data_IF_267414283628
#
_entry.id   IF_267414283628
#
_cell.length_a   1.000
_cell.length_b   1.000
_cell.length_c   1.000
_cell.angle_alpha   90.00
_cell.angle_beta   90.00
_cell.angle_gamma   90.00
#
_symmetry.space_group_name_H-M   'P 1'
#
loop_
_entity.id
_entity.type
_entity.pdbx_description
1 polymer ?
#
# COMPACT_ATOMS: atom_id res chain seq x y z
N UNK A 1 -53.45 -34.74 -31.67
CA UNK A 1 -53.56 -34.77 -29.97
C UNK A 1 -52.12 -35.55 -30.28
N UNK A 2 -51.30 -34.82 -30.07
CA UNK A 2 -49.51 -35.93 -29.60
C UNK A 2 -49.55 -35.97 -28.46
N UNK A 3 -49.30 -37.31 -28.07
CA UNK A 3 -48.61 -37.98 -26.86
C UNK A 3 -47.25 -37.71 -26.91
N UNK A 4 -46.31 -37.08 -25.73
CA UNK A 4 -45.06 -37.45 -26.03
C UNK A 4 -44.85 -37.88 -24.28
N UNK A 5 -44.48 -39.19 -24.37
CA UNK A 5 -44.02 -40.06 -23.45
C UNK A 5 -42.81 -40.03 -22.62
N UNK A 6 -42.52 -39.95 -21.23
CA UNK A 6 -40.86 -39.67 -20.50
C UNK A 6 -40.33 -40.58 -20.88
N UNK A 7 -39.09 -40.26 -21.17
CA UNK A 7 -37.92 -40.79 -21.20
C UNK A 7 -36.73 -40.63 -19.98
N UNK A 8 -36.88 -41.30 -18.50
CA UNK A 8 -35.70 -41.98 -18.04
C UNK A 8 -34.46 -42.43 -19.02
N UNK A 9 -33.49 -42.30 -18.98
CA UNK A 9 -32.54 -43.28 -19.59
C UNK A 9 -30.92 -42.95 -19.63
N UNK A 10 -30.07 -42.75 -18.72
CA UNK A 10 -28.10 -43.72 -19.14
C UNK A 10 -27.63 -42.58 -19.17
N UNK A 11 -26.69 -41.77 -18.55
CA UNK A 11 -25.47 -41.52 -18.97
C UNK A 11 -24.33 -42.47 -19.98
N UNK A 12 -23.73 -42.07 -20.94
CA UNK A 12 -22.88 -43.18 -21.67
C UNK A 12 -20.84 -43.16 -20.71
N UNK A 13 -20.54 -44.08 -20.11
CA UNK A 13 -19.37 -44.09 -19.60
C UNK A 13 -18.23 -43.17 -19.84
N UNK A 14 -17.06 -42.78 -19.42
CA UNK A 14 -16.26 -41.63 -19.89
C UNK A 14 -15.20 -42.62 -20.10
N UNK A 15 -14.12 -42.53 -21.03
CA UNK A 15 -13.26 -43.38 -21.13
C UNK A 15 -11.90 -43.83 -19.94
N UNK A 16 -11.40 -44.89 -19.89
CA UNK A 16 -9.74 -45.64 -18.82
C UNK A 16 -9.02 -44.61 -18.65
N UNK A 17 -8.68 -44.32 -17.21
CA UNK A 17 -7.72 -43.82 -16.91
C UNK A 17 -6.62 -44.32 -17.25
N UNK A 18 -5.54 -43.76 -17.60
CA UNK A 18 -4.10 -44.53 -17.56
C UNK A 18 -3.39 -44.19 -16.12
N UNK A 19 -2.58 -45.49 -15.69
CA UNK A 19 -2.26 -46.04 -14.28
C UNK A 19 -1.09 -44.39 -13.98
N UNK A 20 -1.03 -43.50 -12.95
CA UNK A 20 0.18 -43.10 -12.15
C UNK A 20 1.32 -43.76 -12.07
N UNK A 21 2.42 -43.33 -13.00
CA UNK A 21 3.95 -43.78 -12.51
C UNK A 21 4.47 -43.65 -11.34
N UNK A 22 3.68 -42.46 -10.23
CA UNK A 22 3.82 -42.53 -9.17
C UNK A 22 4.02 -43.26 -8.15
N UNK A 23 2.58 -44.40 -8.52
CA UNK A 23 2.01 -45.13 -7.10
C UNK A 23 3.09 -45.98 -6.62
N UNK A 24 4.32 -46.89 -7.33
CA UNK A 24 4.55 -47.64 -6.75
C UNK A 24 6.36 -47.80 -6.40
N UNK A 25 6.24 -46.50 -5.59
CA UNK A 25 7.82 -46.02 -5.43
C UNK A 25 7.64 -45.88 -3.48
N UNK A 26 6.37 -46.59 -2.84
CA UNK A 26 6.33 -46.56 -1.55
C UNK A 26 6.14 -47.51 -0.45
N UNK A 27 6.42 -48.44 -0.98
CA UNK A 27 5.92 -49.81 -0.08
C UNK A 27 6.98 -50.58 -0.25
N UNK A 28 7.86 -50.73 0.54
CA UNK A 28 9.11 -51.58 1.46
C UNK A 28 8.54 -52.62 2.40
N UNK A 29 9.20 -53.77 2.80
CA UNK A 29 7.86 -54.19 3.88
C UNK A 29 9.01 -53.79 5.12
N UNK A 30 8.28 -54.12 6.44
CA UNK A 30 8.57 -53.93 7.86
C UNK A 30 8.70 -52.25 7.81
N UNK A 31 8.08 -52.47 9.16
CA UNK A 31 7.94 -50.89 10.44
C UNK A 31 6.83 -50.34 10.33
N UNK A 32 6.19 -50.36 11.35
CA UNK A 32 4.80 -49.51 11.74
C UNK A 32 4.75 -48.90 12.33
N UNK A 33 3.96 -47.71 12.08
CA UNK A 33 3.76 -46.96 12.55
C UNK A 33 2.75 -46.19 13.34
N UNK A 34 2.69 -45.66 14.70
CA UNK A 34 1.45 -45.17 15.03
C UNK A 34 0.20 -43.96 14.52
N UNK A 35 -0.55 -44.53 14.68
CA UNK A 35 -1.65 -43.61 14.63
C UNK A 35 -1.83 -42.35 15.41
N UNK A 36 -1.50 -41.40 14.66
CA UNK A 36 -1.58 -39.73 14.83
C UNK A 36 -3.41 -39.72 15.34
N UNK A 37 -3.57 -39.63 16.93
CA UNK A 37 -5.08 -39.47 17.12
C UNK A 37 -5.07 -37.59 17.11
N UNK A 38 -6.65 -37.00 16.27
CA UNK A 38 -6.58 -36.06 16.08
C UNK A 38 -6.31 -35.08 17.51
N UNK A 39 -6.04 -33.41 17.34
CA UNK A 39 -5.47 -32.55 18.11
C UNK A 39 -6.93 -32.16 18.51
N UNK A 40 -6.93 -32.52 19.94
CA UNK A 40 -8.29 -32.00 20.20
C UNK A 40 -8.55 -30.35 20.71
N UNK A 41 -8.93 -29.92 19.97
CA UNK A 41 -8.83 -28.17 20.14
C UNK A 41 -9.77 -27.35 20.73
N UNK A 42 -10.03 -28.05 22.22
CA UNK A 42 -10.41 -27.43 22.92
C UNK A 42 -10.32 -26.92 23.94
N UNK A 43 -8.91 -26.95 24.22
CA UNK A 43 -8.07 -26.44 25.31
C UNK A 43 -6.78 -25.25 25.10
N UNK A 44 -6.65 -24.97 23.78
CA UNK A 44 -5.69 -23.69 23.56
C UNK A 44 -5.74 -22.41 24.13
N UNK A 45 -6.22 -22.38 24.90
CA UNK A 45 -6.49 -21.29 25.90
C UNK A 45 -5.03 -21.44 27.21
N UNK A 46 -4.01 -20.75 26.94
CA UNK A 46 -2.80 -20.59 28.16
C UNK A 46 -1.81 -21.37 27.48
N UNK A 47 -0.80 -20.41 27.48
CA UNK A 47 0.95 -20.55 27.49
C UNK A 47 1.07 -21.82 26.27
N UNK A 48 1.04 -21.50 25.50
CA UNK A 48 2.20 -21.36 24.08
C UNK A 48 2.40 -20.57 23.01
N UNK A 49 2.80 -19.06 23.92
CA UNK A 49 3.37 -18.51 22.85
C UNK A 49 4.92 -18.62 22.56
N UNK A 50 5.03 -19.86 21.86
CA UNK A 50 6.40 -20.16 21.24
C UNK A 50 6.65 -18.89 20.47
N UNK A 51 7.85 -18.34 21.48
CA UNK A 51 8.30 -16.81 20.75
C UNK A 51 9.27 -17.96 19.95
N UNK A 52 9.19 -17.81 18.52
CA UNK A 52 10.27 -17.60 17.29
C UNK A 52 11.09 -16.86 17.72
N UNK A 53 12.69 -17.11 18.75
CA UNK A 53 13.34 -16.13 18.39
C UNK A 53 14.32 -16.66 16.90
N UNK A 54 13.68 -15.97 15.95
CA UNK A 54 14.43 -15.70 14.77
C UNK A 54 15.71 -15.53 15.11
N UNK A 55 16.66 -16.10 15.39
CA UNK A 55 18.34 -15.45 15.56
C UNK A 55 18.46 -14.94 14.26
N UNK A 56 17.62 -13.61 14.02
CA UNK A 56 18.66 -12.67 13.50
C UNK A 56 19.73 -12.13 13.01
N UNK A 57 20.36 -12.46 12.72
CA UNK A 57 22.51 -12.12 12.68
C UNK A 57 22.06 -10.76 13.25
N UNK A 58 23.17 -10.78 14.55
CA UNK A 58 23.52 -9.90 15.09
C UNK A 58 23.61 -8.53 14.09
N UNK A 59 24.36 -8.42 13.13
CA UNK A 59 24.40 -7.37 12.45
C UNK A 59 23.38 -7.72 10.80
N UNK A 60 21.99 -6.78 11.50
CA UNK A 60 21.63 -6.69 10.73
C UNK A 60 22.10 -5.40 9.98
N UNK A 61 22.58 -5.72 8.55
CA UNK A 61 22.99 -3.98 7.99
C UNK A 61 22.08 -3.36 8.66
N UNK A 62 23.18 -1.92 9.14
CA UNK A 62 22.44 -0.58 9.55
C UNK A 62 21.79 -0.08 7.98
N UNK A 63 20.46 -0.35 8.26
CA UNK A 63 20.13 0.03 6.83
C UNK A 63 20.89 1.79 6.74
N UNK A 64 21.17 2.10 5.48
CA UNK A 64 22.19 3.32 5.23
C UNK A 64 21.80 4.79 5.49
N UNK A 65 20.62 5.13 5.66
CA UNK A 65 19.84 5.92 5.64
C UNK A 65 19.68 6.65 7.01
N UNK A 66 19.87 7.99 6.81
CA UNK A 66 20.09 9.31 8.44
C UNK A 66 18.69 8.60 9.32
N UNK A 67 18.98 8.25 10.23
CA UNK A 67 18.16 8.10 11.32
C UNK A 67 17.01 9.27 11.37
N UNK A 68 15.89 9.56 11.62
CA UNK A 68 14.94 9.96 11.58
C UNK A 68 14.06 10.51 13.02
N UNK A 69 15.60 10.21 13.97
CA UNK A 69 14.95 9.93 15.29
C UNK A 69 16.69 9.93 16.63
N UNK A 70 16.51 10.01 17.59
CA UNK A 70 17.38 9.88 18.62
C UNK A 70 17.30 8.12 18.68
N UNK A 71 18.84 7.57 18.66
CA UNK A 71 18.56 6.40 18.29
C UNK A 71 17.92 5.41 19.34
N UNK A 72 17.61 4.23 19.30
CA UNK A 72 17.18 2.87 19.95
C UNK A 72 17.48 3.77 21.76
N UNK A 73 15.94 4.13 21.99
CA UNK A 73 15.97 4.43 23.57
C UNK A 73 16.34 3.14 24.18
N UNK A 74 17.49 3.09 24.53
CA UNK A 74 17.41 1.66 25.70
C UNK A 74 16.59 2.30 26.87
N UNK A 75 15.72 1.19 26.91
CA UNK A 75 15.15 1.24 28.51
C UNK A 75 13.50 2.04 28.44
N UNK A 76 12.86 1.21 27.47
CA UNK A 76 11.54 0.82 27.64
C UNK A 76 11.19 -0.47 28.10
N UNK A 77 11.59 -0.04 29.47
CA UNK A 77 10.55 -1.01 30.86
C UNK A 77 9.63 0.36 30.92
N UNK A 78 8.47 -0.17 30.59
CA UNK A 78 7.63 0.69 30.78
C UNK A 78 6.45 1.00 29.63
N UNK A 79 5.05 0.57 30.04
CA UNK A 79 4.19 0.60 29.20
C UNK A 79 3.73 1.70 28.88
N UNK A 80 3.52 1.99 27.23
CA UNK A 80 3.08 2.95 26.42
C UNK A 80 1.37 2.89 27.03
N UNK A 81 1.04 4.05 27.73
CA UNK A 81 -0.42 3.88 28.40
C UNK A 81 -1.28 2.82 27.51
N UNK A 82 -2.15 1.57 28.04
CA UNK A 82 -2.66 1.15 27.73
C UNK A 82 -3.82 1.50 26.40
N UNK A 83 -3.63 1.05 24.79
CA UNK A 83 -3.88 1.53 24.09
C UNK A 83 -5.37 0.67 24.13
N UNK A 84 -6.41 0.93 24.44
CA UNK A 84 -7.45 0.04 25.01
C UNK A 84 -8.38 -0.36 23.85
N UNK A 85 -9.33 -1.16 23.79
CA UNK A 85 -9.73 -1.87 22.56
C UNK A 85 -8.91 -2.08 21.47
N UNK A 86 -9.56 -1.91 20.28
CA UNK A 86 -9.00 -2.01 18.69
C UNK A 86 -7.81 -2.19 18.50
N UNK A 87 -6.74 -1.21 19.13
CA UNK A 87 -5.14 -1.19 19.09
C UNK A 87 -4.93 -1.65 19.90
N UNK A 88 -5.14 -2.35 21.07
CA UNK A 88 -3.96 -3.59 22.08
C UNK A 88 -3.24 -3.87 21.55
N UNK A 89 -3.54 -4.65 20.61
CA UNK A 89 -2.57 -5.67 20.09
C UNK A 89 -1.65 -4.80 19.07
N UNK A 90 -1.76 -3.65 18.45
CA UNK A 90 -0.96 -2.29 17.59
C UNK A 90 0.37 -2.26 18.71
N UNK A 91 1.56 -2.52 18.27
CA UNK A 91 2.59 -2.37 19.38
C UNK A 91 3.88 -2.06 18.78
N UNK A 92 4.40 -0.81 18.58
CA UNK A 92 5.80 -0.78 17.78
C UNK A 92 6.68 -1.03 18.99
N UNK A 93 7.38 -2.08 19.25
CA UNK A 93 8.46 -2.38 20.42
C UNK A 93 9.43 -1.60 20.39
N UNK A 94 9.42 -0.63 21.11
CA UNK A 94 11.15 0.02 21.53
C UNK A 94 11.51 0.98 20.12
N UNK A 95 10.50 0.96 19.06
CA UNK A 95 10.84 1.79 17.96
C UNK A 95 9.98 3.42 18.20
N UNK A 96 8.94 3.75 18.47
CA UNK A 96 7.72 4.55 18.30
C UNK A 96 6.41 4.13 18.84
N UNK A 97 5.66 5.59 19.66
CA UNK A 97 4.28 5.39 20.25
C UNK A 97 3.27 5.59 19.13
N UNK A 98 2.68 4.41 18.99
CA UNK A 98 1.62 4.62 17.75
C UNK A 98 0.57 5.32 18.07
N UNK A 99 0.42 5.81 19.51
CA UNK A 99 -0.82 6.84 19.92
C UNK A 99 -0.60 8.42 19.28
N UNK A 100 0.38 8.47 18.98
CA UNK A 100 0.76 10.04 18.35
C UNK A 100 -0.17 9.73 16.99
N UNK A 101 -0.43 8.89 16.05
CA UNK A 101 -0.60 8.72 15.16
C UNK A 101 -2.24 9.26 15.03
N UNK A 102 -2.91 9.70 16.35
CA UNK A 102 -4.34 10.25 15.98
C UNK A 102 -4.39 11.80 16.44
N UNK A 103 -3.37 12.31 16.43
CA UNK A 103 -3.32 13.40 15.98
C UNK A 103 -2.29 14.07 14.75
N UNK A 104 -2.06 12.89 13.58
CA UNK A 104 -1.98 13.26 12.32
C UNK A 104 -2.70 13.27 11.62
N UNK A 105 -3.01 13.96 10.19
CA UNK A 105 -3.35 14.15 8.98
C UNK A 105 -2.97 14.12 8.30
N UNK A 106 -3.38 12.78 7.13
CA UNK A 106 -2.54 12.35 5.84
C UNK A 106 -3.24 13.07 4.68
N UNK A 107 -3.31 13.86 3.61
CA UNK A 107 -4.04 13.18 2.40
C UNK A 107 -3.53 12.16 1.48
N UNK A 108 -4.52 11.81 0.88
CA UNK A 108 -4.62 10.85 -0.14
C UNK A 108 -5.15 10.88 -1.28
N UNK A 109 -3.92 11.39 -2.45
CA UNK A 109 -4.99 11.76 -3.82
C UNK A 109 -4.16 10.15 -4.58
N UNK A 110 -5.97 9.95 -5.26
CA UNK A 110 -6.06 8.62 -5.71
C UNK A 110 -6.52 7.74 -4.68
N UNK A 111 -7.71 7.65 -4.84
CA UNK A 111 -8.39 6.03 -4.26
C UNK A 111 -8.79 4.70 -5.07
N UNK A 112 -7.71 4.60 -6.04
CA UNK A 112 -7.89 3.63 -6.70
C UNK A 112 -6.97 2.21 -5.83
N UNK A 113 -6.73 1.13 -6.73
CA UNK A 113 -6.14 -0.14 -6.18
C UNK A 113 -5.20 0.02 -4.53
N UNK A 114 -3.91 1.13 -4.90
CA UNK A 114 -3.26 1.63 -3.99
C UNK A 114 -3.74 2.32 -3.02
N UNK A 115 -4.18 3.40 -3.19
CA UNK A 115 -4.37 4.34 -2.33
C UNK A 115 -6.15 4.04 -1.06
N UNK A 116 -7.03 3.25 -1.73
CA UNK A 116 -7.58 2.91 -0.92
C UNK A 116 -7.25 1.80 -0.21
N UNK A 117 -6.44 1.10 -0.31
CA UNK A 117 -5.49 -0.26 0.43
C UNK A 117 -4.58 0.86 1.51
N UNK A 118 -4.14 1.89 1.04
CA UNK A 118 -3.50 2.58 1.74
C UNK A 118 -4.46 3.15 3.18
N UNK A 119 -5.23 3.95 2.64
CA UNK A 119 -6.36 4.60 3.35
C UNK A 119 -6.70 3.50 4.54
N UNK A 120 -7.36 2.35 3.80
CA UNK A 120 -7.46 1.41 5.20
C UNK A 120 -6.40 0.28 6.09
N UNK A 121 -5.05 0.20 5.77
CA UNK A 121 -4.11 0.43 6.50
C UNK A 121 -3.86 1.70 7.79
N UNK A 122 -4.00 3.18 6.88
CA UNK A 122 -3.69 4.25 7.90
C UNK A 122 -5.09 4.00 9.24
N UNK A 123 -5.95 4.03 8.56
CA UNK A 123 -7.08 3.60 9.08
C UNK A 123 -6.82 2.53 10.07
N UNK A 124 -6.41 1.62 10.04
CA UNK A 124 -6.42 0.56 11.26
C UNK A 124 -5.08 0.63 12.06
N UNK A 125 -4.64 1.42 11.82
CA UNK A 125 -3.29 2.28 12.52
C UNK A 125 -3.68 3.17 13.44
N UNK A 126 -4.76 3.96 12.75
CA UNK A 126 -5.23 5.49 13.61
C UNK A 126 -4.85 5.94 13.55
N UNK A 127 -4.79 6.68 12.41
CA UNK A 127 -4.37 8.05 11.79
C UNK A 127 -5.64 9.06 12.18
N UNK A 128 -5.40 9.68 12.74
CA UNK A 128 -6.39 10.82 13.21
C UNK A 128 -7.67 11.40 12.09
N UNK A 129 -6.82 11.58 10.85
CA UNK A 129 -7.49 12.25 10.25
C UNK A 129 -7.00 11.83 8.80
N UNK A 130 -8.04 11.71 7.46
CA UNK A 130 -7.58 10.98 6.45
C UNK A 130 -8.14 12.00 5.42
N UNK A 131 -7.38 12.48 4.50
CA UNK A 131 -8.32 13.51 3.91
C UNK A 131 -8.19 13.27 2.21
N UNK A 132 -8.97 12.40 1.47
CA UNK A 132 -9.43 12.05 0.44
C UNK A 132 -9.28 12.49 -1.00
N UNK A 133 -8.80 12.70 -2.05
CA UNK A 133 -9.19 13.24 -3.19
C UNK A 133 -9.66 12.19 -4.34
N UNK A 134 -9.92 11.82 -4.86
CA UNK A 134 -10.21 10.86 -6.24
C UNK A 134 -11.87 11.48 -6.98
N UNK A 135 -11.67 12.11 -8.04
CA UNK A 135 -13.00 11.75 -9.04
C UNK A 135 -13.48 11.13 -9.35
N UNK A 136 -12.84 9.85 -10.13
CA UNK A 136 -14.07 8.85 -10.07
C UNK A 136 -14.81 8.40 -9.40
N UNK A 137 -15.76 7.52 -10.15
CA UNK A 137 -16.78 6.27 -9.62
C UNK A 137 -16.24 5.17 -9.02
N UNK A 138 -16.95 4.09 -8.46
CA UNK A 138 -16.93 2.43 -8.52
C UNK A 138 -17.00 2.25 -9.85
N UNK A 139 -16.22 1.25 -10.50
CA UNK A 139 -16.92 0.18 -11.55
C UNK A 139 -16.47 -0.92 -11.03
N UNK A 140 -17.25 -2.07 -11.99
CA UNK A 140 -17.30 -3.56 -11.89
C UNK A 140 -15.99 -3.83 -12.23
N UNK A 141 -15.15 -3.27 -13.46
CA UNK A 141 -13.73 -3.33 -13.85
C UNK A 141 -12.80 -3.35 -12.48
N UNK A 142 -13.81 -2.39 -11.42
CA UNK A 142 -12.49 -2.10 -10.80
C UNK A 142 -12.65 -2.80 -9.28
N UNK A 143 -13.89 -3.84 -9.20
CA UNK A 143 -14.08 -4.42 -7.71
C UNK A 143 -12.22 -5.23 -7.25
N UNK A 144 -12.02 -5.76 -8.76
CA UNK A 144 -10.99 -6.95 -8.64
C UNK A 144 -9.17 -6.43 -7.75
N UNK A 145 -9.74 -5.81 -7.06
CA UNK A 145 -8.60 -4.96 -6.75
C UNK A 145 -8.54 -3.88 -5.76
N UNK A 146 -10.08 -3.63 -5.46
CA UNK A 146 -9.93 -2.31 -4.25
C UNK A 146 -10.95 -3.52 -3.15
N UNK A 147 -11.03 -2.36 -2.31
CA UNK A 147 -11.97 -2.46 -1.12
C UNK A 147 -13.24 -2.29 -1.42
N UNK A 148 -13.67 -2.21 -2.31
CA UNK A 148 -15.05 -1.58 -2.78
C UNK A 148 -15.96 -2.89 -2.89
N UNK A 149 -17.34 -2.28 -2.97
CA UNK A 149 -18.32 -3.79 -2.89
C UNK A 149 -19.15 -3.35 -4.32
N UNK A 150 -19.78 -4.95 -4.58
CA UNK A 150 -20.38 -4.53 -5.84
C UNK A 150 -21.75 -3.71 -5.35
N UNK A 151 -22.09 -3.21 -4.60
CA UNK A 151 -23.66 -2.74 -4.54
C UNK A 151 -23.36 -1.17 -4.64
N UNK A 152 -21.46 -1.26 -4.44
CA UNK A 152 -21.20 0.33 -4.20
C UNK A 152 -20.74 1.20 -5.82
N UNK A 153 -21.15 -0.34 -6.70
CA UNK A 153 -20.73 0.14 -8.28
C UNK A 153 -21.72 1.55 -8.72
N UNK A 154 -21.24 2.43 -9.16
CA UNK A 154 -22.01 3.85 -9.61
C UNK A 154 -21.42 5.12 -8.52
N UNK A 155 -21.14 4.79 -7.40
CA UNK A 155 -21.09 5.62 -6.04
C UNK A 155 -19.46 6.64 -6.87
N UNK A 156 -18.95 7.72 -5.61
CA UNK A 156 -17.63 8.53 -6.24
C UNK A 156 -17.06 7.65 -5.44
N UNK A 157 -15.93 7.39 -5.64
CA UNK A 157 -14.68 6.29 -4.78
C UNK A 157 -14.46 6.90 -3.30
N UNK A 158 -13.81 8.28 -3.42
CA UNK A 158 -14.14 8.95 -2.20
C UNK A 158 -14.87 8.69 -1.13
N UNK A 159 -16.47 8.70 -1.39
CA UNK A 159 -17.82 8.14 -0.61
C UNK A 159 -17.67 7.38 -0.16
N UNK A 160 -17.67 5.88 -1.38
CA UNK A 160 -17.50 4.63 -0.87
C UNK A 160 -16.38 4.07 0.32
N UNK A 161 -14.92 4.48 -0.06
CA UNK A 161 -14.13 4.34 0.64
C UNK A 161 -14.40 4.90 2.02
N UNK A 162 -14.72 6.07 2.01
CA UNK A 162 -15.37 7.04 3.53
C UNK A 162 -16.18 6.31 4.46
N UNK A 163 -17.05 5.80 3.86
CA UNK A 163 -17.94 5.19 4.58
C UNK A 163 -17.38 3.56 4.66
N UNK A 164 -16.92 2.76 4.19
CA UNK A 164 -16.19 1.23 4.33
C UNK A 164 -15.29 1.91 5.37
N UNK A 165 -14.47 3.12 5.86
CA UNK A 165 -13.43 3.62 6.73
C UNK A 165 -14.33 3.79 7.82
N UNK A 166 -15.31 4.58 8.12
CA UNK A 166 -15.89 4.25 9.34
C UNK A 166 -16.70 3.26 10.07
N UNK A 167 -16.95 2.73 8.99
CA UNK A 167 -17.19 1.11 9.58
C UNK A 167 -16.20 0.40 10.12
N UNK A 168 -15.08 0.60 9.48
CA UNK A 168 -14.09 -0.08 9.94
C UNK A 168 -13.23 0.85 11.44
N UNK A 169 -13.27 1.61 11.39
CA UNK A 169 -12.89 2.54 12.27
C UNK A 169 -13.16 4.09 12.29
N UNK A 170 -14.53 3.99 13.47
CA UNK A 170 -15.14 5.08 13.57
C UNK A 170 -14.23 6.38 14.64
N UNK A 171 -13.34 5.84 15.22
CA UNK A 171 -11.84 6.49 15.77
C UNK A 171 -11.32 7.91 14.66
N UNK A 172 -11.41 7.45 13.14
CA UNK A 172 -10.82 7.87 12.18
C UNK A 172 -11.41 9.27 11.28
N UNK A 173 -11.12 10.22 11.22
CA UNK A 173 -11.99 11.19 10.37
C UNK A 173 -11.49 10.84 9.36
N UNK A 174 -12.60 11.35 8.33
CA UNK A 174 -12.04 10.82 6.84
C UNK A 174 -13.24 11.83 6.33
N UNK A 175 -12.31 13.48 5.29
CA UNK A 175 -12.98 13.97 4.37
C UNK A 175 -12.73 13.43 3.14
N UNK A 176 -13.80 13.75 2.15
CA UNK A 176 -13.63 13.36 0.50
C UNK A 176 -13.68 14.57 0.44
N UNK A 177 -13.19 14.61 -1.09
CA UNK A 177 -13.29 15.74 -2.04
C UNK A 177 -13.46 14.70 -3.57
N UNK A 178 -14.71 14.94 -4.23
CA UNK A 178 -14.85 13.96 -5.47
C UNK A 178 -14.44 14.77 -6.33
N UNK A 179 -12.93 15.33 -6.64
CA UNK A 179 -12.56 16.14 -6.99
C UNK A 179 -11.27 16.22 -8.07
N UNK A 180 -10.99 16.28 -9.33
CA UNK A 180 -9.54 16.07 -9.83
C UNK A 180 -8.47 17.35 -9.80
N UNK A 181 -7.25 17.08 -8.66
CA UNK A 181 -6.83 17.83 -7.93
C UNK A 181 -5.92 18.73 -8.89
N UNK A 182 -6.03 18.55 -10.33
CA UNK A 182 -5.43 19.42 -11.80
C UNK A 182 -6.64 20.46 -11.75
N UNK A 183 -8.05 19.90 -11.54
CA UNK A 183 -9.19 21.10 -11.96
C UNK A 183 -9.40 22.39 -11.09
N UNK A 184 -9.24 23.65 -11.36
CA UNK A 184 -9.21 25.15 -10.41
C UNK A 184 -9.68 24.21 -9.41
N UNK A 185 -10.89 23.90 -8.88
CA UNK A 185 -11.74 23.98 -7.79
C UNK A 185 -11.40 22.88 -6.94
N UNK A 186 -10.53 21.62 -7.68
CA UNK A 186 -9.68 20.65 -6.64
C UNK A 186 -8.21 21.01 -6.24
N UNK A 187 -7.81 21.83 -6.76
CA UNK A 187 -6.64 22.29 -6.77
C UNK A 187 -6.71 23.14 -5.53
N UNK A 188 -7.24 24.42 -5.71
CA UNK A 188 -8.08 25.29 -4.32
C UNK A 188 -8.05 24.23 -3.24
N UNK A 189 -8.99 23.17 -3.03
CA UNK A 189 -8.80 22.29 -2.02
C UNK A 189 -7.49 21.50 -1.81
N UNK A 190 -7.16 21.02 -2.55
CA UNK A 190 -5.80 20.37 -2.68
C UNK A 190 -4.56 21.61 -1.41
N UNK A 191 -4.52 22.78 -2.19
CA UNK A 191 -3.76 23.73 -1.69
C UNK A 191 -3.97 24.16 -0.25
N UNK A 192 -5.30 23.94 0.03
CA UNK A 192 -5.97 24.45 1.31
C UNK A 192 -5.64 23.00 2.92
N UNK A 193 -5.90 22.04 2.33
CA UNK A 193 -5.58 20.35 3.03
C UNK A 193 -4.42 20.21 3.16
N UNK A 194 -3.38 20.43 1.90
CA UNK A 194 -2.08 20.20 2.14
C UNK A 194 -0.71 20.57 3.56
N UNK A 195 -1.77 22.29 3.45
CA UNK A 195 -0.89 23.04 4.30
C UNK A 195 -0.90 22.79 5.70
N UNK A 196 -2.41 21.61 6.53
CA UNK A 196 -3.09 21.18 7.14
C UNK A 196 -2.27 19.96 7.36
N UNK A 197 -2.10 19.00 6.73
CA UNK A 197 -1.43 17.73 6.66
C UNK A 197 0.17 17.69 7.18
N UNK A 198 -0.07 16.50 7.66
CA UNK A 198 1.83 15.76 8.26
C UNK A 198 2.03 15.05 7.25
N UNK A 199 1.39 14.53 6.03
CA UNK A 199 1.95 13.99 5.08
C UNK A 199 1.07 13.78 3.97
N UNK A 200 1.47 13.82 2.54
CA UNK A 200 0.94 13.50 1.32
C UNK A 200 0.98 12.65 0.83
N UNK A 201 0.08 11.10 0.47
CA UNK A 201 0.55 10.06 -0.23
C UNK A 201 -0.25 10.44 -1.78
N UNK A 202 0.68 9.90 -2.87
CA UNK A 202 0.82 10.22 -3.75
C UNK A 202 0.05 8.49 -4.41
N UNK A 203 -1.12 8.09 -4.84
CA UNK A 203 -1.53 6.79 -5.17
C UNK A 203 -2.33 7.14 -6.78
N UNK A 204 -1.61 7.58 -7.71
CA UNK A 204 -2.29 8.33 -9.10
C UNK A 204 -1.63 7.53 -10.07
N UNK A 205 -2.05 7.09 -11.24
CA UNK A 205 -1.53 6.37 -12.36
C UNK A 205 -0.86 7.56 -13.05
N UNK A 206 -1.01 8.66 -13.19
CA UNK A 206 -0.66 9.82 -14.19
C UNK A 206 0.91 10.24 -13.95
N UNK A 207 1.76 10.11 -14.27
CA UNK A 207 3.21 10.69 -14.32
C UNK A 207 2.89 12.02 -14.20
N UNK A 208 1.99 12.78 -14.99
CA UNK A 208 1.54 14.06 -15.02
C UNK A 208 1.56 14.94 -13.67
N UNK A 209 0.29 14.09 -13.00
CA UNK A 209 -0.21 14.19 -11.44
C UNK A 209 0.79 13.98 -10.38
N UNK A 210 1.51 12.76 -10.76
CA UNK A 210 2.73 13.04 -9.83
C UNK A 210 3.65 13.87 -9.36
N UNK A 211 4.02 14.25 -10.49
CA UNK A 211 5.12 15.69 -10.35
C UNK A 211 4.67 16.99 -10.09
N UNK A 212 3.01 16.63 -10.51
CA UNK A 212 2.73 18.30 -10.12
C UNK A 212 2.36 17.94 -8.40
N UNK A 213 1.45 16.66 -7.85
CA UNK A 213 1.81 16.57 -6.11
C UNK A 213 3.11 16.83 -6.03
N UNK A 214 4.04 16.54 -6.10
CA UNK A 214 5.32 16.69 -5.42
C UNK A 214 5.89 18.46 -5.94
N UNK A 215 5.50 18.88 -7.08
CA UNK A 215 5.75 20.43 -6.55
C UNK A 215 5.12 21.03 -5.70
N UNK A 216 3.59 20.58 -5.74
CA UNK A 216 2.47 22.02 -4.64
C UNK A 216 3.15 20.90 -3.41
N UNK A 217 3.54 19.56 -2.95
CA UNK A 217 3.98 19.33 -1.30
C UNK A 217 4.98 19.82 -0.98
N UNK A 218 6.37 20.28 -2.70
CA UNK A 218 7.76 20.70 -1.82
C UNK A 218 7.33 22.00 -1.53
N UNK A 219 6.33 22.75 -2.32
CA UNK A 219 6.49 23.72 -1.85
C UNK A 219 5.84 23.99 -0.68
N UNK A 220 4.81 23.63 -0.53
CA UNK A 220 4.17 23.70 0.83
C UNK A 220 5.37 23.23 2.49
N UNK A 221 6.28 22.32 1.70
CA UNK A 221 7.05 21.72 2.61
C UNK A 221 6.60 21.03 3.46
N UNK A 222 5.61 19.91 2.72
CA UNK A 222 4.95 18.58 3.25
C UNK A 222 5.66 17.38 2.92
N UNK A 223 6.16 16.89 3.53
CA UNK A 223 6.42 14.93 2.60
C UNK A 223 5.80 15.03 1.84
N UNK A 224 5.94 14.19 0.62
CA UNK A 224 4.89 13.58 0.43
C UNK A 224 5.86 12.01 -0.56
N UNK A 225 4.98 10.96 -0.55
CA UNK A 225 5.10 9.44 -0.76
C UNK A 225 4.47 9.37 -1.78
N UNK A 226 5.14 8.88 -2.73
CA UNK A 226 3.90 8.54 -4.10
C UNK A 226 4.52 7.13 -4.10
N UNK A 227 3.81 6.06 -4.57
CA UNK A 227 3.52 4.55 -4.81
C UNK A 227 3.19 4.22 -6.23
N UNK A 228 3.20 3.56 -7.05
CA UNK A 228 3.12 3.21 -7.88
C UNK A 228 2.91 1.48 -8.80
N UNK A 229 2.48 1.04 -9.33
CA UNK A 229 2.77 -0.13 -9.88
C UNK A 229 2.85 -0.20 -11.41
N UNK A 230 3.93 -0.70 -12.13
CA UNK A 230 4.33 -1.17 -13.72
C UNK A 230 2.66 -1.43 -14.32
N UNK A 231 2.76 -1.17 -15.40
CA UNK A 231 1.90 -1.87 -16.44
C UNK A 231 1.70 -2.86 -16.48
N UNK A 232 2.95 -3.79 -16.53
CA UNK A 232 2.53 -5.64 -16.39
C UNK A 232 2.18 -6.02 -15.28
N UNK A 233 1.53 -4.96 -14.31
CA UNK A 233 1.17 -4.98 -12.77
C UNK A 233 2.23 -5.92 -11.93
N UNK A 234 3.39 -6.21 -12.13
CA UNK A 234 4.03 -7.02 -11.28
C UNK A 234 5.51 -6.72 -10.66
N UNK A 235 5.41 -5.41 -10.47
CA UNK A 235 6.85 -4.32 -10.37
C UNK A 235 6.30 -3.20 -9.81
N UNK A 236 6.77 -2.94 -8.16
CA UNK A 236 6.05 -1.38 -7.64
C UNK A 236 7.02 -0.85 -7.73
N UNK A 237 7.08 0.53 -6.72
CA UNK A 237 7.61 1.75 -6.69
C UNK A 237 7.37 2.54 -5.45
N UNK A 238 7.73 2.98 -4.57
CA UNK A 238 7.41 3.71 -3.24
C UNK A 238 8.79 5.08 -3.50
N UNK A 239 8.53 6.43 -3.67
CA UNK A 239 9.55 7.21 -3.69
C UNK A 239 9.18 8.46 -2.53
N UNK A 240 10.16 8.29 -1.51
CA UNK A 240 9.78 9.32 -0.40
C UNK A 240 10.21 10.55 -0.74
N UNK A 241 9.38 11.60 -0.73
CA UNK A 241 9.89 13.06 -0.52
C UNK A 241 9.84 13.50 0.52
N UNK A 242 10.84 13.75 1.20
CA UNK A 242 11.16 15.04 2.22
C UNK A 242 11.15 16.16 1.86
N UNK A 243 10.78 17.21 1.59
CA UNK A 243 11.57 18.48 1.18
C UNK A 243 12.69 18.95 2.01
N UNK A 244 13.77 19.15 1.29
CA UNK A 244 14.94 19.71 1.42
C UNK A 244 15.76 18.78 2.16
N UNK A 245 15.20 17.64 2.14
CA UNK A 245 16.32 16.29 2.96
C UNK A 245 16.42 15.17 1.68
N UNK A 246 15.68 14.95 1.14
CA UNK A 246 15.65 13.47 0.19
C UNK A 246 15.39 14.04 -1.36
N UNK A 247 15.83 13.23 -2.56
CA UNK A 247 15.57 13.73 -3.82
C UNK A 247 13.85 13.92 -4.00
N UNK A 248 13.25 15.24 -4.53
CA UNK A 248 11.99 15.07 -5.23
C UNK A 248 12.10 14.11 -6.40
N UNK A 249 10.82 13.85 -6.60
CA UNK A 249 10.22 13.04 -7.77
C UNK A 249 11.19 14.08 -8.93
N UNK A 250 11.61 15.17 -9.24
CA UNK A 250 11.86 16.02 -10.35
C UNK A 250 13.43 15.69 -10.70
N UNK A 251 13.85 15.70 -9.19
CA UNK A 251 15.36 14.91 -9.36
C UNK A 251 16.36 13.91 -9.76
N UNK A 252 15.42 12.71 -10.51
CA UNK A 252 15.94 12.06 -10.56
C UNK A 252 15.23 11.40 -12.29
N UNK A 253 15.00 12.45 -12.82
CA UNK A 253 14.68 12.39 -14.25
C UNK A 253 15.02 13.62 -15.00
N UNK A 254 16.21 13.52 -15.59
CA UNK A 254 16.97 14.53 -16.15
C UNK A 254 16.21 15.19 -17.60
N UNK A 255 15.53 14.19 -17.92
CA UNK A 255 14.96 14.19 -19.23
C UNK A 255 13.57 15.25 -19.12
N UNK A 256 13.13 15.20 -17.46
CA UNK A 256 12.17 16.77 -17.45
C UNK A 256 12.67 17.61 -16.97
N UNK A 257 14.21 17.56 -16.81
CA UNK A 257 14.47 19.27 -16.37
C UNK A 257 14.34 20.05 -17.11
N UNK A 258 14.58 19.54 -18.53
CA UNK A 258 14.13 20.14 -19.94
C UNK A 258 12.70 20.60 -19.92
N UNK A 259 11.91 21.77 -19.75
CA UNK A 259 10.79 21.48 -20.08
C UNK A 259 10.43 21.72 -21.39
N UNK A 260 11.19 21.59 -22.33
CA UNK A 260 11.11 21.06 -24.05
C UNK A 260 10.59 20.08 -24.03
N UNK A 261 11.75 19.19 -23.71
CA UNK A 261 11.12 17.62 -23.74
C UNK A 261 10.06 16.67 -22.96
N UNK A 262 9.25 17.47 -22.78
CA UNK A 262 7.98 17.10 -22.49
C UNK A 262 6.92 17.48 -23.41
N UNK A 263 7.37 16.01 -24.56
CA UNK A 263 6.41 15.99 -25.28
C UNK A 263 5.34 14.98 -24.57
N UNK A 264 4.13 15.31 -24.33
CA UNK A 264 3.11 14.36 -24.44
C UNK A 264 3.59 13.18 -25.05
N UNK A 265 3.89 11.71 -24.77
CA UNK A 265 3.63 10.53 -25.26
C UNK A 265 2.56 10.38 -25.62
N UNK A 266 1.62 11.19 -26.55
CA UNK A 266 0.64 10.27 -26.96
C UNK A 266 0.77 8.99 -27.01
N UNK A 267 0.40 7.97 -26.44
CA UNK A 267 -0.32 7.24 -26.23
C UNK A 267 -1.82 6.92 -26.51
N UNK A 268 -2.26 7.88 -27.17
CA UNK A 268 -3.50 7.72 -27.49
C UNK A 268 -3.33 6.21 -28.39
N UNK A 269 -4.57 5.47 -28.45
CA UNK A 269 -4.92 4.29 -29.13
C UNK A 269 -4.37 3.12 -28.59
N UNK A 270 -4.40 2.55 -27.32
CA UNK A 270 -5.14 1.32 -27.02
C UNK A 270 -6.57 1.78 -26.68
N UNK A 271 -7.79 1.43 -27.64
CA UNK A 271 -8.96 1.47 -26.56
C UNK A 271 -9.21 0.27 -25.62
N UNK A 272 -8.76 0.06 -24.24
CA UNK A 272 -8.36 -0.69 -23.21
C UNK A 272 -8.41 -0.55 -21.56
N UNK A 273 -9.35 -0.32 -21.04
CA UNK A 273 -9.25 -0.51 -19.65
C UNK A 273 -8.19 -1.38 -19.22
N UNK A 274 -7.06 -0.90 -19.12
CA UNK A 274 -5.93 -2.60 -18.94
C UNK A 274 -4.33 -1.91 -18.46
N UNK A 275 -4.77 -1.25 -17.66
CA UNK A 275 -2.99 -1.46 -17.13
C UNK A 275 -3.43 -2.65 -15.88
N UNK A 276 -2.51 -3.29 -16.52
CA UNK A 276 -2.44 -4.43 -15.09
C UNK A 276 -2.44 -4.26 -13.88
N UNK A 277 -3.29 -4.55 -12.93
CA UNK A 277 -3.41 -4.34 -12.05
C UNK A 277 -3.45 -5.25 -10.89
N UNK A 278 -2.81 -6.32 -10.72
CA UNK A 278 -2.32 -7.26 -9.92
C UNK A 278 -2.90 -6.71 -8.08
N UNK A 279 -3.94 -7.56 -7.31
CA UNK A 279 -4.28 -6.56 -5.85
C UNK A 279 -2.64 -7.72 -4.85
N UNK A 280 -2.24 -7.86 -5.62
CA UNK A 280 -0.93 -8.59 -4.98
C UNK A 280 -0.05 -7.71 -4.81
N UNK A 281 0.15 -7.16 -6.10
CA UNK A 281 1.24 -5.83 -5.94
C UNK A 281 0.80 -4.60 -5.43
N UNK A 282 -0.67 -4.48 -5.67
CA UNK A 282 -0.50 -2.96 -5.04
C UNK A 282 -0.91 -3.07 -3.38
N UNK A 283 -1.07 -4.45 -2.97
CA UNK A 283 -1.18 -4.29 -1.47
C UNK A 283 0.50 -4.26 -1.09
N UNK A 284 1.17 -5.25 -1.62
CA UNK A 284 3.02 -4.75 -1.49
C UNK A 284 3.06 -3.45 -1.18
N UNK A 285 2.80 -3.06 -2.56
CA UNK A 285 3.31 -1.35 -2.76
C UNK A 285 2.34 -0.54 -1.41
N UNK A 286 0.73 -0.42 -1.35
CA UNK A 286 0.40 0.05 -0.32
C UNK A 286 0.92 -0.16 1.02
N UNK A 287 1.42 -1.26 1.45
CA UNK A 287 1.99 -1.58 2.86
C UNK A 287 3.79 -1.22 2.44
N UNK A 288 4.15 -1.18 1.95
CA UNK A 288 5.70 -0.36 2.08
C UNK A 288 5.29 1.18 1.97
N UNK A 289 4.34 1.47 1.08
CA UNK A 289 4.16 2.99 1.23
C UNK A 289 3.63 3.81 2.38
N UNK A 290 2.77 2.86 3.40
CA UNK A 290 2.61 2.84 4.99
C UNK A 290 3.55 2.54 5.81
N UNK A 291 4.34 1.68 5.96
CA UNK A 291 5.69 1.48 5.81
C UNK A 291 6.21 2.83 6.23
N UNK A 292 6.92 3.36 5.19
CA UNK A 292 7.24 4.51 4.99
C UNK A 292 6.87 6.15 5.53
N UNK A 293 5.43 5.78 5.28
CA UNK A 293 4.88 6.96 6.00
C UNK A 293 4.46 7.05 7.68
N UNK A 294 4.53 5.74 8.38
CA UNK A 294 5.00 5.65 9.58
C UNK A 294 6.42 6.35 10.03
N UNK A 295 7.20 5.65 9.30
CA UNK A 295 8.74 6.17 9.77
C UNK A 295 8.87 8.01 9.68
N UNK A 296 8.01 8.46 8.88
CA UNK A 296 8.16 9.85 8.21
C UNK A 296 7.02 10.49 9.69
N UNK A 297 5.97 9.80 9.87
CA UNK A 297 5.58 10.67 10.99
C UNK A 297 5.63 10.53 12.29
N UNK A 298 6.14 8.99 12.61
CA UNK A 298 6.37 9.27 14.30
C UNK A 298 7.93 8.96 14.20
N UNK A 299 8.64 9.54 13.57
CA UNK A 299 10.08 9.69 13.29
C UNK A 299 11.39 8.47 14.46
N UNK A 300 10.76 7.31 13.25
CA UNK A 300 11.51 6.09 13.32
C UNK A 300 12.03 5.68 12.37
N UNK A 301 13.43 4.88 12.93
CA UNK A 301 14.20 4.07 11.78
C UNK A 301 14.72 5.06 10.90
N UNK A 302 15.01 4.73 9.38
CA UNK A 302 15.61 4.80 8.45
C UNK A 302 14.64 5.26 7.22
N UNK A 303 14.23 5.92 6.73
CA UNK A 303 13.29 6.52 5.74
C UNK A 303 14.18 5.76 4.57
N UNK A 304 13.89 4.71 3.26
CA UNK A 304 14.01 4.30 1.75
C UNK A 304 13.79 5.82 0.45
N UNK A 305 14.82 6.67 0.76
CA UNK A 305 14.41 7.20 -0.48
C UNK A 305 13.10 6.66 -1.69
N UNK A 306 14.24 5.43 -2.07
CA UNK A 306 13.12 5.11 -2.83
C UNK A 306 13.29 3.54 -3.15
N UNK A 307 12.08 3.01 -2.85
CA UNK A 307 12.12 1.29 -3.01
C UNK A 307 11.60 0.64 -4.00
N UNK A 308 12.13 -0.36 -4.84
CA UNK A 308 11.75 -0.93 -6.08
C UNK A 308 11.43 -2.24 -5.77
N UNK A 309 9.99 -3.02 -5.58
CA UNK A 309 9.30 -4.15 -5.88
C UNK A 309 9.50 -4.73 -7.37
N UNK A 310 10.18 -5.52 -7.14
CA UNK A 310 10.54 -6.40 -8.47
C UNK A 310 9.46 -8.03 -8.02
N UNK A 311 8.31 -8.22 -8.08
CA UNK A 311 7.09 -9.51 -7.93
C UNK A 311 7.49 -10.83 -8.91
N UNK A 312 8.16 -10.66 -9.87
CA UNK A 312 8.63 -12.04 -10.16
C UNK A 312 9.66 -12.69 -9.83
N UNK A 313 10.65 -11.93 -9.27
CA UNK A 313 11.65 -12.17 -8.48
C UNK A 313 11.74 -12.49 -7.30
N UNK A 314 10.71 -11.67 -6.56
CA UNK A 314 10.54 -11.67 -5.29
C UNK A 314 11.74 -10.43 -4.37
N UNK A 315 12.08 -9.60 -5.10
CA UNK A 315 12.69 -9.09 -4.61
C UNK A 315 12.82 -7.30 -4.19
N UNK A 316 12.89 -6.76 -3.33
CA UNK A 316 13.27 -5.48 -2.76
C UNK A 316 13.74 -5.15 -3.16
N UNK A 317 14.43 -3.73 -3.51
CA UNK A 317 15.73 -2.41 -3.71
C UNK A 317 15.58 -1.77 -3.08
N UNK A 318 16.47 -1.05 -2.68
CA UNK A 318 16.74 0.44 -1.73
C UNK A 318 17.27 1.04 -3.20
N UNK A 319 17.35 2.13 -3.46
CA UNK A 319 17.94 3.37 -4.38
C UNK A 319 17.98 4.61 -3.31
N UNK A 320 19.34 4.55 -3.17
CA UNK A 320 19.45 6.30 -2.62
C UNK A 320 19.96 7.14 -3.22
N UNK A 321 18.41 7.56 -4.16
CA UNK A 321 18.38 9.03 -4.89
C UNK A 321 19.16 10.20 -4.51
N UNK A 322 20.03 11.18 -4.95
CA UNK A 322 20.66 12.42 -4.08
C UNK A 322 20.02 12.89 -4.90
N UNK A 323 19.46 14.21 -4.09
CA UNK A 323 18.80 15.48 -4.32
C UNK A 323 19.81 16.50 -5.61
N UNK A 324 19.19 16.71 -6.91
CA UNK A 324 19.98 18.00 -7.50
C UNK A 324 20.33 19.20 -6.42
N UNK A 325 21.17 19.97 -6.19
CA UNK A 325 20.76 21.45 -5.64
C UNK A 325 20.20 22.13 -7.16
N UNK A 326 20.63 21.79 -8.09
CA UNK A 326 19.84 22.45 -9.36
C UNK A 326 18.12 22.26 -10.20
N UNK A 327 17.95 21.36 -9.15
CA UNK A 327 16.32 21.26 -9.75
C UNK A 327 15.68 22.03 -9.61
N UNK A 328 14.83 22.38 -10.23
CA UNK A 328 13.81 23.62 -10.68
C UNK A 328 12.79 23.45 -9.57
N UNK A 329 12.35 22.14 -8.99
CA UNK A 329 11.37 22.05 -8.23
C UNK A 329 11.84 22.25 -6.55
N UNK A 330 12.93 21.51 -6.30
CA UNK A 330 13.70 21.37 -4.85
C UNK A 330 14.78 21.89 -4.64
N UNK A 331 15.93 22.61 -5.53
CA UNK A 331 16.90 23.06 -5.77
C UNK A 331 16.57 24.60 -5.19
N UNK A 332 17.90 25.06 -4.75
CA UNK A 332 17.69 26.48 -3.80
C UNK A 332 17.72 27.25 -4.82
N UNK A 333 16.14 28.09 -5.16
CA UNK A 333 16.27 29.45 -5.62
C UNK A 333 17.16 30.23 -5.59
N UNK A 334 18.32 30.54 -6.66
CA UNK A 334 18.92 31.72 -6.46
C UNK A 334 18.30 32.86 -6.50
N UNK A 335 18.78 33.72 -5.42
CA UNK A 335 17.71 35.00 -4.66
C UNK A 335 18.53 35.59 -5.76
#
# INVERSE_FOLDING_TARGET
MGHRARHEGRVPGGPARLPDPRADALHGPEGGRPEPRPPDLRHAHGEELLVGRALLPRAVPEAGGELLGPERRRGHEGEGLAVTGRYARLRLFGHADLSKLATKRVAIVGVGGLGALSAEILARLGVGDLVLFDYDTVEEANLNRLVFRTDQVGERKVEAIRDHLRAANPDVRVTSYPFDVTDGKGLEALLEEVLKCDLVLGCVDSFAVRLFLNAKAVAARVPFIDGGASEDGVNGSVHVVIPGKTACYRCNRPALQDASAMRPTRREDRGACHFTSLPTTMAVVASLQCQEALKVLLRFGSVAPFLMYFGLEGRLDRVDWKRDPRCGTCGRRRR
#
